data_IF_686986588286
#
_entry.id   IF_686986588286
#
_cell.length_a   1.000
_cell.length_b   1.000
_cell.length_c   1.000
_cell.angle_alpha   90.00
_cell.angle_beta   90.00
_cell.angle_gamma   90.00
#
_symmetry.space_group_name_H-M   'P 1'
#
loop_
_entity.id
_entity.type
_entity.pdbx_description
1 polymer ?
#
# COMPACT_ATOMS: atom_id res chain seq x y z
N UNK A 1 13.06 -17.24 7.65
CA UNK A 1 13.31 -15.91 7.49
C UNK A 1 14.14 -15.29 6.54
N UNK A 2 13.62 -14.00 6.20
CA UNK A 2 14.08 -13.56 4.95
C UNK A 2 15.43 -12.46 5.68
N UNK A 3 17.03 -12.36 5.29
CA UNK A 3 17.59 -11.68 5.36
C UNK A 3 17.22 -10.41 5.07
N UNK A 4 16.91 -9.93 4.16
CA UNK A 4 16.76 -8.52 3.51
C UNK A 4 15.86 -8.73 2.14
N UNK A 5 15.32 -7.14 2.20
CA UNK A 5 14.43 -6.99 0.50
C UNK A 5 14.68 -7.69 -0.55
N UNK A 6 15.61 -7.61 -1.24
CA UNK A 6 16.41 -8.13 -2.26
C UNK A 6 15.93 -9.67 -2.14
N UNK A 7 16.35 -10.50 -0.90
CA UNK A 7 15.78 -11.95 -0.99
C UNK A 7 14.38 -12.54 -0.86
N UNK A 8 13.89 -11.14 -0.15
CA UNK A 8 12.24 -11.40 -0.09
C UNK A 8 11.96 -11.73 -1.72
N UNK A 9 11.98 -10.29 -2.29
CA UNK A 9 11.70 -10.27 -3.66
C UNK A 9 12.37 -11.08 -4.04
N UNK A 10 13.34 -11.67 -4.34
CA UNK A 10 13.04 -12.95 -5.32
C UNK A 10 12.86 -13.77 -4.97
N UNK A 11 11.78 -14.71 -3.45
CA UNK A 11 11.54 -15.55 -3.24
C UNK A 11 9.88 -15.13 -3.40
N UNK A 12 9.27 -14.21 -3.62
CA UNK A 12 7.73 -13.30 -3.91
C UNK A 12 7.72 -13.39 -5.31
N UNK A 13 8.68 -13.47 -6.46
CA UNK A 13 8.49 -13.31 -7.44
C UNK A 13 8.28 -14.94 -8.32
N UNK A 14 8.50 -16.12 -7.47
CA UNK A 14 8.09 -16.84 -7.55
C UNK A 14 7.04 -17.86 -7.10
N UNK A 15 6.60 -17.24 -6.51
CA UNK A 15 5.15 -17.53 -5.54
C UNK A 15 3.80 -17.68 -6.34
N UNK A 16 3.07 -19.15 -6.00
CA UNK A 16 2.05 -19.72 -6.56
C UNK A 16 1.26 -20.25 -5.44
N UNK A 17 1.01 -19.48 -4.30
CA UNK A 17 0.65 -19.82 -3.23
C UNK A 17 -1.30 -19.01 -3.50
N UNK A 18 -1.67 -18.94 -4.44
CA UNK A 18 -2.83 -18.37 -5.01
C UNK A 18 -3.52 -18.25 -6.89
N UNK A 19 -4.57 -18.35 -7.22
CA UNK A 19 -5.21 -17.79 -8.33
C UNK A 19 -4.61 -17.07 -8.69
N UNK A 20 -4.03 -15.84 -8.38
CA UNK A 20 -3.60 -14.72 -8.98
C UNK A 20 -2.36 -14.56 -9.66
N UNK A 21 -1.52 -15.98 -9.16
CA UNK A 21 -0.45 -16.08 -10.26
C UNK A 21 -0.99 -16.68 -11.41
N UNK A 22 -1.96 -16.92 -11.38
CA UNK A 22 -2.37 -17.58 -13.19
C UNK A 22 -2.09 -16.56 -13.90
N UNK A 23 -2.66 -15.02 -13.63
CA UNK A 23 -3.30 -14.51 -14.42
C UNK A 23 -2.31 -12.63 -13.92
N UNK A 24 -1.17 -13.20 -13.43
CA UNK A 24 -1.00 -12.29 -13.73
C UNK A 24 0.22 -11.97 -14.81
N UNK A 25 0.98 -10.74 -15.16
CA UNK A 25 2.05 -10.58 -15.81
C UNK A 25 3.69 -10.59 -15.01
N UNK A 26 3.81 -9.43 -13.70
CA UNK A 26 4.28 -9.11 -13.27
C UNK A 26 3.68 -9.60 -11.52
N UNK A 27 4.91 -9.84 -10.55
CA UNK A 27 4.88 -9.82 -9.18
C UNK A 27 5.22 -8.32 -9.26
N UNK A 28 4.25 -7.78 -8.17
CA UNK A 28 4.64 -6.17 -8.09
C UNK A 28 4.99 -6.24 -6.73
N UNK A 29 6.45 -6.09 -6.36
CA UNK A 29 7.44 -6.21 -5.07
C UNK A 29 7.58 -4.51 -4.79
N UNK A 30 7.77 -4.26 -3.50
CA UNK A 30 7.89 -2.82 -3.00
C UNK A 30 8.84 -2.13 -3.64
N UNK A 31 9.04 -0.50 -3.82
CA UNK A 31 9.90 0.11 -4.50
C UNK A 31 11.51 0.25 -4.23
N UNK A 32 11.76 -0.04 -2.83
CA UNK A 32 13.17 0.01 -2.67
C UNK A 32 13.77 -1.26 -1.80
N UNK A 33 15.16 -1.18 -2.02
CA UNK A 33 15.79 -2.50 -1.25
C UNK A 33 16.40 -2.53 -0.04
N UNK A 34 16.10 -1.32 0.63
CA UNK A 34 16.38 -0.90 2.05
C UNK A 34 14.81 -0.54 2.52
N UNK A 35 15.00 -0.69 4.22
CA UNK A 35 14.30 -0.24 4.50
C UNK A 35 14.15 1.20 5.06
N UNK A 36 13.13 1.77 5.49
CA UNK A 36 12.35 3.38 5.60
C UNK A 36 11.28 3.61 6.51
N UNK A 37 11.41 4.61 7.60
CA UNK A 37 10.97 5.27 8.53
C UNK A 37 9.10 4.98 8.63
N UNK A 38 8.89 5.03 7.04
CA UNK A 38 7.49 5.64 6.38
C UNK A 38 6.90 4.22 5.37
N UNK A 39 5.99 3.49 5.94
CA UNK A 39 5.44 2.09 5.07
C UNK A 39 4.21 2.91 5.16
N UNK A 40 4.22 3.20 3.26
CA UNK A 40 2.51 2.83 2.41
C UNK A 40 2.19 1.96 2.35
N UNK A 41 0.76 1.34 2.58
CA UNK A 41 0.22 0.02 2.63
C UNK A 41 -0.80 0.14 2.00
N UNK A 42 -0.33 -0.24 0.10
CA UNK A 42 -2.04 -0.10 -0.51
C UNK A 42 -2.77 -1.67 -0.51
N UNK A 43 -3.62 -1.61 -1.14
CA UNK A 43 -4.57 -3.09 -1.42
C UNK A 43 -3.62 -3.77 -2.26
N UNK A 44 -3.70 -3.69 -3.39
CA UNK A 44 -3.28 -4.78 -4.54
C UNK A 44 -2.81 -3.88 -6.02
N UNK A 45 -1.67 -4.47 -6.90
CA UNK A 45 -1.34 -3.88 -8.06
C UNK A 45 -2.70 -3.60 -9.00
N UNK A 46 -2.65 -2.54 -9.66
CA UNK A 46 -3.65 -2.25 -11.06
C UNK A 46 -2.77 -2.88 -12.11
N UNK A 47 -3.28 -2.36 -13.10
CA UNK A 47 -2.76 -2.76 -14.94
C UNK A 47 -1.76 -2.64 -15.18
N UNK A 48 -1.11 -0.92 -14.38
CA UNK A 48 0.04 -0.78 -15.11
C UNK A 48 1.50 -0.96 -14.11
N UNK A 49 0.86 -1.32 -12.98
CA UNK A 49 1.79 -1.93 -12.05
C UNK A 49 2.16 -3.57 -12.46
N UNK A 50 1.02 -4.41 -12.92
CA UNK A 50 1.35 -5.23 -13.44
C UNK A 50 2.23 -5.40 -14.67
N UNK A 51 1.92 -4.73 -15.38
CA UNK A 51 2.81 -4.74 -16.65
C UNK A 51 4.13 -4.35 -16.82
N UNK A 52 4.21 -3.61 -15.92
CA UNK A 52 5.64 -2.69 -15.38
C UNK A 52 6.08 -3.76 -14.01
N UNK A 53 5.94 -4.48 -13.25
CA UNK A 53 6.44 -5.18 -11.91
C UNK A 53 6.91 -3.93 -11.42
N UNK A 54 6.46 -2.76 -11.14
CA UNK A 54 6.60 -1.55 -10.62
C UNK A 54 5.22 -0.79 -9.58
N UNK A 55 5.31 -0.68 -7.90
CA UNK A 55 4.57 -0.41 -7.57
C UNK A 55 4.08 0.83 -7.68
N UNK A 56 2.36 1.48 -8.05
CA UNK A 56 2.15 3.08 -7.94
C UNK A 56 2.66 3.52 -9.16
N UNK A 57 2.16 3.18 -10.14
CA UNK A 57 2.35 3.45 -11.38
C UNK A 57 1.16 3.99 -12.40
N UNK A 58 1.47 4.38 -13.47
CA UNK A 58 0.29 5.02 -14.19
C UNK A 58 -0.51 5.91 -13.72
N UNK A 59 -1.88 5.83 -13.43
CA UNK A 59 -2.96 6.45 -12.31
C UNK A 59 -2.67 6.30 -11.07
N UNK A 60 -2.68 5.41 -10.74
CA UNK A 60 -1.83 5.09 -9.28
C UNK A 60 -0.94 6.00 -8.23
N UNK A 61 -0.06 5.61 -9.31
CA UNK A 61 1.31 6.81 -9.79
C UNK A 61 1.20 8.36 -9.54
N UNK A 62 0.06 8.86 -10.41
CA UNK A 62 -0.20 10.01 -10.49
C UNK A 62 -0.76 10.23 -9.20
N UNK A 63 -1.52 9.82 -8.17
CA UNK A 63 -2.13 9.77 -7.32
C UNK A 63 -1.20 10.06 -6.35
N UNK A 64 0.02 9.00 -5.62
CA UNK A 64 0.74 9.03 -5.34
C UNK A 64 1.78 10.09 -5.33
N UNK A 65 1.91 10.59 -6.64
CA UNK A 65 3.10 11.94 -6.54
C UNK A 65 2.08 13.31 -5.65
N UNK A 66 0.78 13.59 -6.36
CA UNK A 66 0.15 14.34 -5.54
C UNK A 66 0.26 14.09 -3.72
N UNK A 67 -0.32 13.24 -3.48
CA UNK A 67 0.09 12.69 -2.05
C UNK A 67 0.71 12.93 -1.42
N UNK A 68 2.56 12.78 -2.12
CA UNK A 68 3.83 12.92 -1.37
C UNK A 68 3.94 14.22 -1.49
N UNK A 69 3.66 14.98 -2.47
CA UNK A 69 3.52 16.42 -2.94
C UNK A 69 3.50 17.20 -1.53
N UNK A 70 1.74 17.08 -1.27
CA UNK A 70 1.01 17.87 -0.01
C UNK A 70 1.61 17.36 1.49
N UNK A 71 2.66 16.41 1.63
CA UNK A 71 3.44 15.82 2.85
C UNK A 71 4.89 16.38 2.37
N UNK A 72 5.29 16.86 1.73
CA UNK A 72 6.62 17.17 1.10
C UNK A 72 7.42 15.78 1.09
N UNK A 73 7.44 14.78 0.92
CA UNK A 73 8.07 14.14 0.95
C UNK A 73 8.20 13.44 -1.00
N UNK A 74 9.10 12.77 -1.19
CA UNK A 74 9.37 12.04 -2.19
C UNK A 74 9.49 10.40 -2.28
N UNK A 75 9.30 9.61 -3.07
CA UNK A 75 8.80 8.73 -3.35
C UNK A 75 10.85 7.90 -2.79
N UNK A 76 11.54 8.10 -2.02
CA UNK A 76 12.86 8.21 -1.77
C UNK A 76 12.61 8.09 -0.47
N UNK A 77 11.42 8.93 0.22
CA UNK A 77 11.16 9.09 1.91
C UNK A 77 10.32 8.34 2.08
N UNK A 78 9.92 7.30 1.39
CA UNK A 78 8.59 6.03 1.69
C UNK A 78 9.18 5.10 0.88
N UNK A 79 8.78 3.91 2.04
CA UNK A 79 8.54 2.35 1.29
C UNK A 79 6.97 1.97 0.91
N UNK A 80 7.02 1.67 -0.46
CA UNK A 80 5.66 1.28 -1.30
C UNK A 80 5.42 -0.03 -1.00
N UNK A 81 4.28 -0.34 -0.64
CA UNK A 81 4.18 -2.18 -0.90
C UNK A 81 2.48 -2.14 -0.77
N UNK A 82 1.79 -3.35 -1.25
CA UNK A 82 0.54 -3.90 -1.21
C UNK A 82 0.06 -5.47 -0.46
N UNK A 83 -0.90 -5.11 -0.07
CA UNK A 83 -1.08 -6.16 0.71
C UNK A 83 -1.04 -7.48 0.02
N UNK A 84 -1.24 -7.82 -1.38
CA UNK A 84 -1.70 -8.76 -2.56
C UNK A 84 -0.15 -7.86 -3.22
N UNK A 85 0.30 -9.10 -3.56
CA UNK A 85 1.52 -9.11 -4.81
C UNK A 85 1.27 -9.14 -6.11
N UNK A 86 0.24 -9.40 -6.53
CA UNK A 86 -0.17 -9.91 -7.59
C UNK A 86 -1.58 -9.16 -8.03
N UNK A 87 -2.05 -8.51 -9.41
CA UNK A 87 -3.18 -7.93 -9.82
C UNK A 87 -4.07 -8.47 -9.64
N UNK A 88 -5.77 -8.69 -9.19
CA UNK A 88 -6.54 -9.51 -8.77
C UNK A 88 -7.59 -8.99 -10.10
N UNK A 89 -8.13 -9.80 -10.89
CA UNK A 89 -8.77 -8.99 -12.30
C UNK A 89 -10.27 -9.80 -12.15
N UNK A 90 -10.98 -9.67 -13.01
CA UNK A 90 -12.35 -10.01 -13.71
C UNK A 90 -12.40 -9.98 -14.79
N UNK A 91 -12.88 -10.98 -15.49
CA UNK A 91 -13.40 -10.60 -16.95
C UNK A 91 -14.16 -9.45 -16.89
N UNK A 92 -13.91 -9.20 -18.10
CA UNK A 92 -14.61 -7.23 -19.04
C UNK A 92 -14.00 -7.31 -20.09
N UNK A 93 -15.34 -7.11 -21.09
CA UNK A 93 -15.31 -6.73 -22.39
C UNK A 93 -14.90 -5.34 -22.76
N UNK A 94 -14.61 -4.54 -22.02
CA UNK A 94 -14.20 -3.15 -21.80
C UNK A 94 -12.61 -2.73 -20.97
N UNK A 95 -12.12 -3.73 -20.45
CA UNK A 95 -11.05 -3.62 -20.13
C UNK A 95 -9.70 -2.62 -20.59
N UNK A 96 -9.02 -1.56 -20.15
CA UNK A 96 -8.03 -0.98 -20.57
C UNK A 96 -6.77 -2.11 -20.65
N UNK A 97 -6.90 -2.93 -19.86
CA UNK A 97 -5.74 -4.52 -19.92
C UNK A 97 -6.33 -5.21 -20.79
N UNK A 98 -6.92 -5.51 -21.67
CA UNK A 98 -7.52 -6.57 -22.59
C UNK A 98 -8.62 -7.22 -21.71
N UNK A 99 -9.19 -8.42 -21.51
CA UNK A 99 -10.48 -8.77 -21.75
C UNK A 99 -10.44 -8.87 -19.90
N UNK A 100 -9.74 -8.21 -19.13
CA UNK A 100 -9.78 -8.25 -17.41
C UNK A 100 -9.83 -6.70 -17.26
N UNK A 101 -10.48 -6.74 -16.26
CA UNK A 101 -10.73 -5.21 -15.17
C UNK A 101 -10.21 -5.47 -13.99
N UNK A 102 -9.56 -4.80 -12.79
CA UNK A 102 -9.47 -4.82 -11.90
C UNK A 102 -10.53 -4.96 -10.83
N UNK A 103 -10.37 -5.78 -9.68
CA UNK A 103 -11.04 -6.13 -8.67
C UNK A 103 -10.51 -6.24 -7.19
N UNK A 104 -11.22 -6.03 -6.31
CA UNK A 104 -10.52 -5.95 -4.97
C UNK A 104 -9.98 -7.78 -4.39
N UNK A 105 -9.11 -8.00 -4.12
CA UNK A 105 -8.79 -9.24 -3.66
C UNK A 105 -9.69 -9.70 -2.59
N UNK A 106 -9.53 -11.34 -2.81
CA UNK A 106 -10.36 -11.70 -2.20
C UNK A 106 -10.04 -12.07 -0.72
N UNK A 107 -10.36 -12.79 0.50
CA UNK A 107 -10.45 -12.92 1.35
C UNK A 107 -8.70 -14.07 1.45
N UNK A 108 -9.47 -15.25 0.67
CA UNK A 108 -8.22 -16.21 0.53
C UNK A 108 -7.19 -15.88 -0.31
N UNK A 109 -7.22 -14.81 -0.69
CA UNK A 109 -5.80 -14.36 -1.53
C UNK A 109 -4.98 -13.36 -0.52
N UNK A 110 -5.79 -12.58 -0.20
CA UNK A 110 -5.10 -11.46 1.12
C UNK A 110 -4.20 -12.95 1.94
N UNK A 111 -5.07 -13.92 2.56
CA UNK A 111 -4.10 -14.96 3.57
C UNK A 111 -3.03 -15.34 3.10
N UNK A 112 -3.05 -15.59 1.49
CA UNK A 112 -1.85 -16.77 0.91
C UNK A 112 -1.58 -15.36 0.59
N UNK A 113 -0.92 -14.02 0.50
CA UNK A 113 0.04 -13.10 0.79
C UNK A 113 0.09 -12.55 2.14
N UNK A 114 -0.05 -12.92 3.01
CA UNK A 114 -0.44 -12.31 4.12
C UNK A 114 1.30 -12.93 4.89
N UNK A 115 1.98 -13.85 4.88
CA UNK A 115 3.18 -13.99 5.35
C UNK A 115 4.42 -12.92 4.27
N UNK A 116 4.19 -12.65 3.08
CA UNK A 116 5.25 -11.72 2.62
C UNK A 116 4.86 -10.15 3.01
N UNK A 117 3.41 -9.80 2.83
CA UNK A 117 3.55 -8.44 3.69
C UNK A 117 3.84 -8.58 4.89
N UNK A 118 3.61 -9.42 6.01
CA UNK A 118 4.14 -9.09 7.23
C UNK A 118 5.83 -9.41 6.93
N UNK A 119 6.27 -10.32 6.18
CA UNK A 119 7.71 -10.01 6.25
C UNK A 119 8.42 -8.63 5.74
N UNK A 120 7.38 -7.96 4.64
CA UNK A 120 8.12 -6.66 4.27
C UNK A 120 8.22 -5.69 5.19
N UNK A 121 7.39 -5.79 6.22
CA UNK A 121 6.91 -4.69 6.92
C UNK A 121 7.88 -4.75 8.01
N UNK A 122 8.69 -6.32 8.30
CA UNK A 122 9.45 -6.76 9.23
C UNK A 122 10.48 -5.89 8.89
N UNK A 123 11.00 -6.66 7.15
CA UNK A 123 12.38 -6.22 6.78
C UNK A 123 12.21 -4.30 6.03
N UNK A 124 11.16 -4.02 6.32
CA UNK A 124 11.47 -2.36 6.44
C UNK A 124 11.94 -1.67 7.58
N UNK A 125 10.70 -2.12 8.51
CA UNK A 125 11.20 -2.03 9.98
C UNK A 125 11.18 -0.57 10.06
N UNK A 126 9.71 -0.34 9.83
CA UNK A 126 9.09 1.39 9.91
C UNK A 126 8.96 2.01 10.88
N UNK A 127 8.73 2.74 11.61
CA UNK A 127 8.47 3.49 12.20
C UNK A 127 6.85 4.03 12.46
N UNK A 128 6.15 4.06 11.33
CA UNK A 128 4.90 4.16 10.76
C UNK A 128 4.41 3.63 9.40
N UNK A 129 3.13 3.20 9.78
CA UNK A 129 2.59 2.60 8.72
C UNK A 129 1.66 3.68 7.95
N UNK A 130 1.12 3.91 6.81
CA UNK A 130 0.15 4.35 6.37
C UNK A 130 -0.70 3.44 5.63
N UNK A 131 -1.92 3.60 6.08
CA UNK A 131 -2.95 2.57 4.99
C UNK A 131 -3.98 3.02 4.49
N UNK A 132 -3.90 2.71 3.03
CA UNK A 132 -4.27 3.33 2.01
C UNK A 132 -6.16 2.43 1.65
N UNK A 133 -7.01 2.96 2.59
CA UNK A 133 -8.02 2.34 2.26
C UNK A 133 -8.33 0.91 2.98
N UNK A 134 -9.52 0.47 2.90
CA UNK A 134 -10.02 -0.67 4.13
C UNK A 134 -9.27 -1.70 4.50
N UNK A 135 -8.59 -2.26 3.29
CA UNK A 135 -7.89 -3.54 2.94
C UNK A 135 -6.83 -3.93 3.62
N UNK A 136 -5.46 -3.05 3.58
CA UNK A 136 -4.68 -2.72 4.27
C UNK A 136 -4.81 -2.24 5.68
N UNK A 137 -5.83 -1.51 6.19
CA UNK A 137 -6.30 -1.51 7.38
C UNK A 137 -6.60 -2.86 8.16
N UNK A 138 -7.51 -3.72 7.62
CA UNK A 138 -8.06 -4.23 8.35
C UNK A 138 -7.12 -5.91 8.00
N UNK A 139 -6.23 -5.74 7.40
CA UNK A 139 -5.11 -7.11 7.21
C UNK A 139 -4.21 -6.67 8.41
N UNK A 140 -3.81 -5.01 8.56
CA UNK A 140 -3.05 -4.88 9.87
C UNK A 140 -3.73 -5.08 10.92
N UNK A 141 -5.13 -4.59 11.39
CA UNK A 141 -6.04 -4.54 12.28
C UNK A 141 -5.88 -6.37 12.92
N UNK A 142 -5.70 -7.14 12.02
CA UNK A 142 -6.18 -8.62 12.16
C UNK A 142 -7.65 -8.70 12.26
N UNK A 143 -8.53 -7.36 12.03
CA UNK A 143 -10.33 -7.89 11.63
C UNK A 143 -10.59 -7.00 11.11
N UNK A 144 -12.18 -7.02 10.28
CA UNK A 144 -12.50 -6.51 9.19
C UNK A 144 -13.17 -5.30 9.89
N UNK A 145 -12.17 -4.03 9.21
CA UNK A 145 -13.09 -2.79 10.05
C UNK A 145 -13.33 -1.67 8.69
N UNK A 146 -14.34 -0.92 9.10
CA UNK A 146 -14.42 0.23 8.10
C UNK A 146 -13.10 1.65 8.22
N UNK A 147 -12.75 2.05 7.14
CA UNK A 147 -11.82 2.84 6.98
C UNK A 147 -12.44 4.20 7.84
N UNK A 148 -13.57 4.87 7.75
CA UNK A 148 -13.99 5.83 8.41
C UNK A 148 -14.09 5.67 9.58
N UNK A 149 -14.16 4.35 10.69
CA UNK A 149 -13.83 5.17 11.88
C UNK A 149 -12.56 5.12 12.28
N UNK A 150 -11.56 5.35 11.75
CA UNK A 150 -9.74 5.05 11.95
C UNK A 150 -9.47 6.23 11.34
N UNK A 151 -9.49 6.77 9.81
CA UNK A 151 -9.14 7.57 9.53
C UNK A 151 -8.77 8.84 10.34
N UNK A 152 -7.48 9.43 9.98
CA UNK A 152 -7.20 10.58 10.44
C UNK A 152 -6.48 10.58 12.17
N UNK A 153 -6.46 9.91 12.58
CA UNK A 153 -5.88 9.45 14.03
C UNK A 153 -4.66 8.50 13.69
N UNK A 154 -3.34 8.88 13.92
CA UNK A 154 -2.94 7.69 14.82
C UNK A 154 -3.08 7.28 15.54
N UNK A 155 -2.99 5.70 15.31
CA UNK A 155 -3.12 4.58 16.64
C UNK A 155 -1.65 3.86 16.67
N UNK A 156 -1.08 3.34 17.73
CA UNK A 156 -0.27 2.38 17.98
C UNK A 156 -0.28 0.76 17.81
N UNK A 157 0.08 0.08 16.74
CA UNK A 157 0.02 -0.77 16.39
C UNK A 157 1.19 -1.89 17.39
N UNK A 158 0.92 -2.71 18.26
CA UNK A 158 1.54 -3.69 19.30
C UNK A 158 2.12 -4.50 18.54
N UNK A 159 1.34 -5.28 17.48
CA UNK A 159 1.79 -6.26 16.36
C UNK A 159 3.06 -5.84 15.49
N UNK A 160 3.30 -4.82 15.29
CA UNK A 160 4.28 -4.69 13.93
C UNK A 160 5.06 -3.60 14.55
N UNK A 161 5.23 -2.73 15.98
CA UNK A 161 5.71 -2.12 17.29
C UNK A 161 6.33 -0.45 16.67
N UNK A 162 4.98 0.24 15.88
CA UNK A 162 5.41 1.25 15.37
C UNK A 162 3.61 1.73 15.02
N UNK A 163 3.36 3.15 15.06
CA UNK A 163 2.37 3.76 14.78
C UNK A 163 1.37 3.32 13.00
N UNK A 164 0.13 3.65 13.59
CA UNK A 164 -0.70 3.26 12.34
C UNK A 164 -1.03 4.48 12.02
N UNK A 165 -1.09 5.18 10.78
CA UNK A 165 -2.10 6.08 10.30
C UNK A 165 -3.26 5.87 9.31
N UNK A 166 -4.49 5.49 9.50
CA UNK A 166 -5.29 4.74 8.33
C UNK A 166 -5.82 6.39 7.27
N UNK A 167 -5.68 6.21 6.25
CA UNK A 167 -6.25 6.90 5.15
C UNK A 167 -7.52 6.56 4.07
N UNK A 168 -8.36 6.99 3.58
CA UNK A 168 -8.61 6.96 2.59
C UNK A 168 -7.96 6.76 1.17
N UNK A 169 -8.09 5.65 0.35
CA UNK A 169 -7.73 5.28 -0.61
C UNK A 169 -7.68 6.71 -1.83
N UNK A 170 -6.57 6.69 -2.40
CA UNK A 170 -6.43 8.05 -3.54
C UNK A 170 -7.73 7.99 -4.38
N UNK A 171 -7.68 7.06 -5.35
CA UNK A 171 -8.76 6.76 -5.97
C UNK A 171 -9.92 6.74 -5.65
N UNK A 172 -10.15 6.79 -4.20
CA UNK A 172 -12.00 6.37 -3.97
C UNK A 172 -12.29 8.29 -3.70
N UNK A 173 -10.99 9.14 -3.92
CA UNK A 173 -11.25 10.72 -3.11
C UNK A 173 -11.54 11.28 -4.71
N UNK A 174 -11.31 10.78 -5.58
CA UNK A 174 -11.15 11.51 -6.99
C UNK A 174 -12.32 11.98 -7.79
N UNK A 175 -13.82 11.10 -7.32
CA UNK A 175 -14.79 11.13 -7.85
C UNK A 175 -16.43 11.84 -6.84
N UNK A 176 -15.66 12.17 -5.57
CA UNK A 176 -16.31 12.64 -4.59
C UNK A 176 -15.75 13.73 -3.92
N UNK A 177 -15.95 14.74 -4.14
CA UNK A 177 -16.20 16.25 -3.47
C UNK A 177 -16.46 16.27 -1.80
N UNK A 178 -17.16 15.41 -1.03
CA UNK A 178 -16.87 15.33 0.19
C UNK A 178 -15.91 14.44 0.79
N UNK A 179 -15.64 14.05 -0.06
CA UNK A 179 -14.26 12.85 0.63
C UNK A 179 -12.71 13.64 0.32
N UNK A 180 -13.11 14.81 -0.49
CA UNK A 180 -11.70 15.52 -1.13
C UNK A 180 -11.48 16.30 -0.17
N UNK A 181 -12.50 17.11 0.70
CA UNK A 181 -12.11 18.06 1.85
C UNK A 181 -11.83 16.87 2.98
N UNK A 182 -12.21 15.68 3.44
CA UNK A 182 -11.87 15.13 4.23
C UNK A 182 -10.53 14.33 3.89
N UNK A 183 -10.32 13.94 2.98
CA UNK A 183 -8.91 13.33 2.80
C UNK A 183 -7.67 14.39 2.83
N UNK A 184 -7.99 15.73 2.23
CA UNK A 184 -6.93 16.97 2.38
C UNK A 184 -6.90 17.19 3.77
N UNK A 185 -8.02 17.20 4.76
CA UNK A 185 -7.91 17.43 6.22
C UNK A 185 -6.67 16.37 6.61
N UNK A 186 -6.93 14.92 6.54
CA UNK A 186 -6.22 13.83 6.77
C UNK A 186 -4.75 13.66 6.91
N UNK A 187 -4.65 14.44 5.23
CA UNK A 187 -3.13 14.67 4.91
C UNK A 187 -2.48 15.78 5.35
N UNK A 188 -2.78 16.81 6.11
CA UNK A 188 -2.68 17.77 7.30
C UNK A 188 -2.34 17.07 8.60
N UNK A 189 -3.26 16.48 8.99
CA UNK A 189 -2.42 15.83 10.50
C UNK A 189 -1.31 14.37 10.15
N UNK A 190 -1.40 14.01 8.88
CA UNK A 190 -0.31 12.98 8.92
C UNK A 190 0.55 14.11 8.53
N UNK A 191 0.66 14.84 8.33
CA UNK A 191 2.17 15.74 7.96
C UNK A 191 2.30 16.43 9.38
N UNK A 192 1.61 16.95 10.15
CA UNK A 192 1.39 17.15 11.64
C UNK A 192 2.28 16.18 12.27
N UNK A 193 1.97 14.96 12.14
CA UNK A 193 2.52 13.92 12.94
C UNK A 193 3.43 13.17 12.48
N UNK A 194 4.10 13.69 11.31
CA UNK A 194 5.30 13.24 10.20
C UNK A 194 6.20 14.26 10.77
N UNK A 195 5.85 15.45 11.07
CA UNK A 195 7.07 16.96 11.54
C UNK A 195 7.36 16.47 13.15
N UNK A 196 6.13 15.87 13.90
CA UNK A 196 6.58 15.82 15.21
C UNK A 196 7.16 14.89 15.68
N UNK A 197 7.37 13.73 14.81
CA UNK A 197 7.74 12.07 15.06
C UNK A 197 8.94 11.87 14.15
N UNK A 198 9.15 12.60 13.27
CA UNK A 198 9.90 11.65 11.85
C UNK A 198 10.93 12.51 10.62
N UNK A 199 10.67 14.18 10.96
CA UNK A 199 11.87 15.03 10.70
C UNK A 199 13.20 15.05 10.82
N UNK A 200 14.20 14.48 10.41
CA UNK A 200 15.26 15.48 10.77
C UNK A 200 15.34 16.67 11.41
N UNK A 201 16.13 17.33 12.15
CA UNK A 201 16.01 18.67 12.21
C UNK A 201 16.63 19.45 11.02
N UNK A 202 16.26 20.41 10.82
CA UNK A 202 16.76 20.92 9.29
C UNK A 202 18.13 20.70 8.82
N UNK A 203 18.12 20.31 7.76
CA UNK A 203 19.51 19.94 6.70
C UNK A 203 20.47 21.08 6.66
#
# INVERSE_FOLDING_TARGET
>A
MFANLPELREAVRSCRNCDLALTRNNVVCGNRDQGCGIFLAGEAPGGDEDLTGQPFTGQAGRELEEFLSILNLSRQDVYIGNVVKCRPTKPSTRGRYGDYANRKPLVKEINACANWFDEEIRLVNPKIIVTLGGVPLSRILGRTVRVGDYRGKAIFSRRYGCHLFPLFHPASVIYDRSKKDIYVQDLVKLKEFLSVAYLPGPR
#
